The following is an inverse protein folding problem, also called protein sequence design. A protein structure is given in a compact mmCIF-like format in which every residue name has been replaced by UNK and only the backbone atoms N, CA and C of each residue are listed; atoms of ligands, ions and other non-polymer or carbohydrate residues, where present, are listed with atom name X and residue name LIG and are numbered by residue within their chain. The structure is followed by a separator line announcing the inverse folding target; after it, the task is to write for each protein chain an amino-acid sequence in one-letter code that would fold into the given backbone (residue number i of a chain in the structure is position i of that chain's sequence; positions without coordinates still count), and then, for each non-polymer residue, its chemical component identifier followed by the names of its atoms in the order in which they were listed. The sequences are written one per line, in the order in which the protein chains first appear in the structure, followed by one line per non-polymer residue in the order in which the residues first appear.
data_IF_364059555488
#
_entry.id   IF_364059555488
#
_cell.length_a   1.000
_cell.length_b   1.000
_cell.length_c   1.000
_cell.angle_alpha   90.00
_cell.angle_beta   90.00
_cell.angle_gamma   90.00
#
_symmetry.space_group_name_H-M   'P 1'
#
loop_
_entity.id
_entity.type
_entity.pdbx_description
1 polymer ?
#
# COMPACT_ATOMS: atom_id res chain seq x y z
N UNK A 1 3.34 7.98 -7.36
CA UNK A 1 3.84 9.11 -5.84
C UNK A 1 4.14 10.23 -5.61
N UNK A 2 3.56 11.02 -4.65
CA UNK A 2 3.64 12.59 -4.93
C UNK A 2 4.77 12.90 -3.76
N UNK A 3 4.66 12.36 -2.84
CA UNK A 3 5.70 12.93 -1.74
C UNK A 3 6.10 11.74 -1.00
N UNK A 4 6.07 10.16 -1.02
CA UNK A 4 6.83 9.33 -0.69
C UNK A 4 8.07 8.83 -1.87
N UNK A 5 9.13 8.63 -1.29
CA UNK A 5 9.84 7.53 -2.36
C UNK A 5 10.32 6.42 -1.50
N UNK A 6 10.14 5.54 -2.65
CA UNK A 6 10.45 4.13 -2.56
C UNK A 6 11.28 3.86 -4.02
N UNK A 7 12.66 4.16 -4.26
CA UNK A 7 13.46 3.79 -5.67
C UNK A 7 14.34 3.29 -5.34
N UNK A 8 14.84 2.45 -5.89
CA UNK A 8 16.30 1.90 -6.22
C UNK A 8 17.38 2.71 -6.18
N UNK A 9 18.05 2.79 -5.21
CA UNK A 9 19.56 3.40 -5.10
C UNK A 9 20.79 2.49 -5.60
N UNK A 10 21.37 3.02 -6.65
CA UNK A 10 22.17 2.21 -7.09
C UNK A 10 23.32 2.31 -6.53
N UNK A 11 23.63 3.31 -5.66
CA UNK A 11 24.93 3.51 -4.81
C UNK A 11 25.09 2.78 -3.04
N UNK A 12 23.96 2.54 -2.94
CA UNK A 12 23.26 1.75 -1.53
C UNK A 12 23.25 0.37 -1.93
N UNK A 13 23.33 0.16 -3.23
CA UNK A 13 22.72 -1.31 -3.65
C UNK A 13 21.11 -2.02 -2.87
N UNK A 14 20.46 -0.87 -2.78
CA UNK A 14 19.06 -1.50 -2.03
C UNK A 14 18.21 -0.14 -2.42
N UNK A 15 16.79 -0.52 -1.61
CA UNK A 15 15.83 1.00 -1.78
C UNK A 15 16.14 1.66 -0.91
N UNK A 16 16.00 2.89 -1.55
CA UNK A 16 15.88 4.20 -0.38
C UNK A 16 14.36 4.37 -0.12
N UNK A 17 14.07 4.53 1.07
CA UNK A 17 12.52 4.60 1.72
C UNK A 17 12.30 5.49 2.00
N UNK A 18 11.70 6.82 2.27
CA UNK A 18 11.35 7.72 2.61
C UNK A 18 10.04 8.49 3.02
N UNK A 19 9.46 8.01 3.74
CA UNK A 19 7.81 8.67 3.79
C UNK A 19 7.59 9.78 4.62
N UNK A 20 9.13 10.63 4.85
CA UNK A 20 8.84 12.28 5.61
C UNK A 20 8.41 12.68 5.17
N UNK A 21 8.20 13.60 3.53
CA UNK A 21 7.52 14.35 3.18
C UNK A 21 6.55 13.78 3.16
N UNK A 22 5.55 12.45 3.34
CA UNK A 22 4.14 12.32 3.08
C UNK A 22 3.54 12.71 4.31
N UNK A 23 4.40 12.38 5.57
CA UNK A 23 3.93 12.08 6.60
C UNK A 23 3.53 13.73 7.68
N UNK A 24 4.53 14.72 7.03
CA UNK A 24 3.77 16.23 7.21
C UNK A 24 2.86 16.79 6.58
N UNK A 25 2.76 16.35 5.47
CA UNK A 25 1.76 16.54 4.45
C UNK A 25 0.36 16.21 4.75
N UNK A 26 -0.04 14.29 5.31
CA UNK A 26 -0.56 13.98 5.58
C UNK A 26 -1.84 14.37 6.31
N UNK A 27 -1.27 14.86 7.63
CA UNK A 27 -2.54 15.61 8.87
C UNK A 27 -3.17 16.78 7.87
N UNK A 28 -2.80 17.38 7.15
CA UNK A 28 -3.31 18.47 6.33
C UNK A 28 -4.20 17.92 5.76
N UNK A 29 -4.22 16.68 5.02
CA UNK A 29 -5.33 15.60 4.04
C UNK A 29 -6.83 15.24 4.54
N UNK A 30 -6.53 15.31 6.07
CA UNK A 30 -7.68 14.73 7.21
C UNK A 30 -9.10 14.46 6.57
N UNK A 31 -9.10 15.90 6.61
CA UNK A 31 -10.45 16.42 5.95
C UNK A 31 -11.06 16.05 4.70
N UNK A 32 -9.92 15.44 3.92
CA UNK A 32 -10.64 15.40 2.41
C UNK A 32 -10.07 13.68 2.27
N UNK A 33 -9.86 13.00 2.97
CA UNK A 33 -9.55 11.67 2.91
C UNK A 33 -10.92 10.78 3.36
N UNK A 34 -11.43 10.11 2.59
CA UNK A 34 -12.34 9.14 3.51
C UNK A 34 -12.00 7.94 4.47
N UNK A 35 -12.83 8.29 5.69
CA UNK A 35 -12.51 7.69 6.59
C UNK A 35 -11.69 6.75 7.40
N UNK A 36 -11.76 4.95 6.35
CA UNK A 36 -10.93 4.23 6.10
C UNK A 36 -9.61 4.46 5.61
N UNK A 37 -9.59 5.57 4.37
CA UNK A 37 -8.35 5.66 3.83
C UNK A 37 -7.62 6.79 4.90
N UNK A 38 -7.96 7.55 5.55
CA UNK A 38 -7.26 8.29 6.90
C UNK A 38 -7.22 7.00 8.21
N UNK A 39 -8.08 6.28 8.27
CA UNK A 39 -7.56 5.58 9.78
C UNK A 39 -6.60 4.57 9.20
N UNK A 40 -6.44 4.07 8.21
CA UNK A 40 -5.26 3.18 7.44
C UNK A 40 -3.87 3.84 7.84
N UNK A 41 -3.90 5.24 6.42
CA UNK A 41 -2.67 6.16 6.55
C UNK A 41 -2.27 6.69 7.57
N UNK A 42 -3.29 7.03 8.44
CA UNK A 42 -2.71 7.86 9.95
C UNK A 42 -2.33 7.13 11.28
N UNK A 43 -2.59 5.42 11.12
CA UNK A 43 -2.20 4.48 11.76
C UNK A 43 -0.55 4.86 12.33
N UNK A 44 -0.05 5.16 13.54
CA UNK A 44 1.01 5.63 14.06
C UNK A 44 2.20 4.34 13.60
N UNK A 45 2.05 3.22 13.47
CA UNK A 45 2.67 2.47 13.03
C UNK A 45 3.46 2.00 11.91
N UNK A 46 2.20 2.39 10.67
CA UNK A 46 1.94 2.22 9.34
C UNK A 46 3.75 2.76 8.96
N UNK A 47 3.97 3.87 9.51
CA UNK A 47 4.99 3.86 8.50
C UNK A 47 6.41 3.80 9.70
N UNK A 48 6.31 2.93 10.52
CA UNK A 48 7.59 2.85 12.19
C UNK A 48 8.07 1.49 11.05
N UNK A 49 9.25 1.77 10.58
CA UNK A 49 9.78 0.83 9.25
C UNK A 49 9.83 -0.89 10.61
N UNK A 50 10.39 -0.55 11.82
CA UNK A 50 10.37 -1.09 12.82
C UNK A 50 9.30 -2.14 13.44
N UNK A 51 7.95 -1.54 13.16
CA UNK A 51 6.96 -2.30 13.88
C UNK A 51 6.58 -3.63 13.41
N UNK A 52 5.91 -3.90 13.33
CA UNK A 52 4.94 -5.59 13.16
C UNK A 52 3.62 -4.70 12.50
N UNK A 53 3.49 -3.79 12.19
CA UNK A 53 2.33 -3.23 12.00
C UNK A 53 2.40 -2.31 11.07
N UNK A 54 3.89 -2.07 10.72
CA UNK A 54 4.38 -1.58 8.97
C UNK A 54 3.77 -1.90 7.91
N UNK A 55 3.28 -1.17 6.84
CA UNK A 55 2.99 -2.21 5.67
C UNK A 55 4.32 -2.35 4.87
N UNK A 56 5.90 -1.92 5.45
CA UNK A 56 6.76 -2.49 4.74
C UNK A 56 7.44 -4.06 4.85
N UNK A 57 8.08 -4.76 4.21
CA UNK A 57 7.73 -5.95 3.74
C UNK A 57 6.72 -6.67 3.75
N UNK A 58 5.65 -6.98 3.51
CA UNK A 58 4.54 -7.28 3.60
C UNK A 58 4.56 -8.22 2.38
N UNK A 59 4.57 -9.74 2.03
CA UNK A 59 4.25 -10.26 1.04
C UNK A 59 2.89 -9.83 0.09
N UNK A 60 3.31 -9.70 -1.25
CA UNK A 60 1.59 -9.72 -2.01
C UNK A 60 0.99 -11.29 -2.22
N UNK A 61 -0.02 -11.58 -1.10
CA UNK A 61 -0.38 -13.21 -1.42
C UNK A 61 -1.25 -13.50 -2.00
N UNK A 62 -2.05 -12.03 -2.66
CA UNK A 62 -3.83 -12.30 -3.57
C UNK A 62 -4.19 -11.03 -3.77
N UNK A 63 -4.70 -10.84 -5.41
CA UNK A 63 -5.29 -9.75 -5.82
C UNK A 63 -6.58 -10.41 -6.30
N UNK A 64 -7.90 -10.16 -5.56
CA UNK A 64 -9.13 -10.44 -5.91
C UNK A 64 -10.06 -9.39 -6.81
N UNK A 65 -9.73 -9.33 -7.81
CA UNK A 65 -10.99 -8.35 -8.67
C UNK A 65 -12.44 -9.28 -8.92
N UNK A 66 -13.08 -8.01 -8.09
CA UNK A 66 -15.08 -8.70 -8.27
C UNK A 66 -15.40 -8.71 -10.03
N UNK A 67 -15.94 -9.70 -10.08
CA UNK A 67 -16.30 -9.84 -11.62
C UNK A 67 -17.71 -9.22 -11.79
N UNK A 68 -18.27 -8.80 -11.07
CA UNK A 68 -19.29 -7.49 -10.81
C UNK A 68 -19.17 -6.20 -10.58
N UNK A 69 -19.53 -5.03 -11.16
CA UNK A 69 -19.51 -3.68 -11.15
C UNK A 69 -20.09 -3.28 -9.80
N UNK A 70 -20.08 -3.83 -8.97
CA UNK A 70 -20.25 -3.81 -7.68
C UNK A 70 -19.10 -3.86 -6.27
N UNK A 71 -18.90 -4.76 -6.75
CA UNK A 71 -17.95 -5.45 -5.69
C UNK A 71 -16.70 -5.27 -5.41
N UNK A 72 -16.25 -6.11 -4.24
CA UNK A 72 -14.71 -4.99 -3.38
C UNK A 72 -13.59 -5.77 -4.13
N UNK A 73 -12.56 -5.12 -4.76
CA UNK A 73 -11.27 -5.44 -4.62
C UNK A 73 -11.06 -5.80 -3.55
N UNK A 74 -10.29 -6.68 -3.20
CA UNK A 74 -9.35 -7.12 -2.46
C UNK A 74 -7.76 -7.36 -2.37
N UNK A 75 -7.03 -6.99 -2.05
CA UNK A 75 -5.40 -7.18 -1.70
C UNK A 75 -5.28 -8.25 -0.43
N UNK A 76 -4.37 -8.96 -0.30
CA UNK A 76 -4.33 -9.72 0.67
C UNK A 76 -2.22 -9.75 0.79
N UNK A 77 -1.93 -9.28 1.89
CA UNK A 77 -0.34 -9.25 1.98
C UNK A 77 -0.36 -10.48 3.04
N UNK A 78 0.68 -11.57 2.91
CA UNK A 78 1.33 -12.54 3.88
C UNK A 78 2.15 -11.50 4.80
N UNK A 79 2.41 -11.95 6.26
CA UNK A 79 3.10 -11.69 7.07
C UNK A 79 4.47 -12.32 6.85
N UNK A 80 5.09 -11.42 6.61
CA UNK A 80 6.56 -11.76 6.44
C UNK A 80 6.98 -11.93 8.19
N UNK A 81 7.58 -13.30 8.40
CA UNK A 81 8.11 -14.20 9.06
C UNK A 81 9.08 -13.80 9.97
N UNK A 82 9.55 -12.61 9.70
CA UNK A 82 10.76 -11.80 10.57
C UNK A 82 10.65 -10.71 11.16
N UNK A 83 9.43 -9.86 10.32
CA UNK A 83 8.73 -8.48 10.57
C UNK A 83 7.29 -8.71 11.64
N UNK A 84 6.77 -9.91 10.95
CA UNK A 84 5.10 -9.03 10.86
C UNK A 84 4.43 -10.85 11.62
N UNK A 85 3.34 -10.21 12.42
CA UNK A 85 2.69 -11.28 13.57
C UNK A 85 1.38 -11.46 12.89
N UNK A 86 0.65 -10.94 12.12
CA UNK A 86 -0.04 -11.36 11.47
C UNK A 86 -0.17 -10.51 9.62
N UNK A 87 -0.59 -10.77 8.67
CA UNK A 87 -1.13 -10.59 7.31
C UNK A 87 -1.89 -8.74 7.25
N UNK A 88 -2.12 -8.27 6.10
CA UNK A 88 -2.99 -7.29 5.99
C UNK A 88 -4.21 -7.68 5.33
N UNK A 89 -5.39 -7.59 5.45
CA UNK A 89 -6.35 -7.38 4.29
C UNK A 89 -6.98 -5.80 3.84
N UNK A 90 -7.09 -5.63 2.40
CA UNK A 90 -7.48 -3.96 2.23
C UNK A 90 -8.56 -4.40 1.54
N UNK A 91 -9.34 -3.75 1.55
CA UNK A 91 -11.12 -4.13 0.72
C UNK A 91 -11.21 -2.53 0.34
N UNK A 92 -11.01 -2.49 -0.96
CA UNK A 92 -11.56 -1.39 -1.85
C UNK A 92 -12.71 -1.19 -2.27
N UNK A 93 -13.85 0.12 -1.73
CA UNK A 93 -15.17 0.06 -2.00
C UNK A 93 -15.43 1.19 -3.46
N UNK A 94 -16.41 1.00 -4.18
CA UNK A 94 -16.53 2.05 -5.25
C UNK A 94 -15.07 2.21 -6.13
N UNK A 95 -14.59 1.10 -6.68
CA UNK A 95 -13.37 0.88 -7.22
C UNK A 95 -13.30 1.55 -8.52
N UNK A 96 -13.21 2.52 -8.80
CA UNK A 96 -12.83 3.44 -10.50
C UNK A 96 -11.96 3.21 -11.15
N UNK A 97 -10.24 2.65 -10.54
CA UNK A 97 -9.01 2.07 -11.48
C UNK A 97 -8.99 1.01 -10.64
N UNK A 98 -8.00 0.39 -11.22
CA UNK A 98 -6.80 -0.79 -10.66
C UNK A 98 -6.47 -1.07 -11.86
N UNK A 99 -4.65 -0.84 -11.67
CA UNK A 99 -3.91 -1.29 -12.39
C UNK A 99 -2.62 -1.88 -11.60
N UNK A 100 -1.78 -2.86 -12.23
CA UNK A 100 -0.31 -2.98 -11.62
C UNK A 100 0.23 -2.58 -12.87
N UNK A 101 1.41 -2.15 -12.69
CA UNK A 101 2.54 -1.69 -13.02
C UNK A 101 3.54 -2.35 -13.17
N UNK A 102 4.57 -3.37 -13.89
CA UNK A 102 5.83 -4.35 -13.40
C UNK A 102 6.79 -3.63 -14.25
N UNK A 103 8.34 -3.27 -13.23
CA UNK A 103 9.03 -2.90 -14.12
C UNK A 103 9.40 -4.43 -14.42
N UNK A 104 9.94 -4.32 -15.80
CA UNK A 104 10.97 -5.62 -16.58
C UNK A 104 11.87 -6.08 -16.26
N UNK A 105 12.84 -5.76 -15.02
CA UNK A 105 13.96 -6.40 -14.08
C UNK A 105 12.71 -7.88 -13.91
N UNK A 106 13.37 -8.95 -14.95
CA UNK A 106 13.22 -10.09 -13.99
C UNK A 106 14.53 -10.54 -12.91
N UNK A 107 13.48 -10.02 -11.30
CA UNK A 107 14.73 -10.49 -10.20
C UNK A 107 13.97 -11.70 -9.50
N UNK A 108 14.75 -12.28 -9.08
CA UNK A 108 15.01 -13.85 -8.39
C UNK A 108 14.01 -14.42 -6.66
N UNK A 109 13.08 -12.99 -6.91
CA UNK A 109 12.18 -13.45 -5.62
C UNK A 109 10.78 -14.07 -5.72
N UNK A 110 10.63 -15.06 -4.60
CA UNK A 110 9.20 -15.66 -4.48
C UNK A 110 8.40 -14.46 -4.63
N UNK A 111 8.06 -13.25 -4.32
CA UNK A 111 7.09 -13.00 -3.63
C UNK A 111 7.18 -11.64 -3.96
N UNK A 112 6.55 -10.25 -4.40
CA UNK A 112 6.90 -9.01 -3.90
C UNK A 112 6.65 -8.35 -2.89
N UNK A 113 7.08 -7.84 -2.56
CA UNK A 113 7.34 -7.15 -0.82
C UNK A 113 6.80 -5.75 -1.05
N UNK A 114 6.15 -5.09 -0.47
CA UNK A 114 6.15 -4.04 0.14
C UNK A 114 6.61 -3.07 0.50
N UNK A 115 7.32 -1.91 -0.36
CA UNK A 115 8.65 -1.08 0.07
C UNK A 115 7.45 -0.08 0.83
N UNK A 116 6.64 0.63 -0.01
CA UNK A 116 5.87 2.01 1.24
C UNK A 116 4.52 2.22 0.03
N UNK A 117 3.77 2.66 0.76
CA UNK A 117 2.85 3.22 -0.04
C UNK A 117 2.48 4.86 0.38
N UNK A 118 1.17 5.45 -0.44
CA UNK A 118 1.01 6.40 -0.57
C UNK A 118 -0.70 6.48 -0.47
N UNK A 119 -1.15 7.39 0.13
CA UNK A 119 -3.33 7.86 -0.03
C UNK A 119 -3.24 9.00 0.19
N UNK A 120 -3.56 9.47 -1.44
CA UNK A 120 -4.01 10.65 -1.54
C UNK A 120 -5.56 10.77 -1.86
N UNK A 121 -5.96 12.41 -1.76
CA UNK A 121 -7.63 12.50 -1.88
C UNK A 121 -7.86 12.77 -2.86
N UNK A 122 -8.57 11.77 -3.71
CA UNK A 122 -9.36 12.41 -4.64
C UNK A 122 -11.15 13.10 -4.69
N UNK A 123 -11.78 13.35 -6.26
CA UNK A 123 -12.93 14.33 -5.96
C UNK A 123 -14.09 12.72 -5.93
N UNK A 124 -13.56 11.79 -5.85
CA UNK A 124 -14.91 10.94 -5.14
C UNK A 124 -14.29 9.58 -5.08
N UNK A 125 -12.82 10.17 -3.79
CA UNK A 125 -12.43 9.17 -2.51
C UNK A 125 -10.92 9.36 -2.43
N UNK A 126 -10.32 8.25 -2.78
CA UNK A 126 -8.73 8.60 -3.10
C UNK A 126 -8.30 7.74 -3.78
N UNK A 127 -7.03 7.75 -4.21
CA UNK A 127 -5.93 6.68 -4.72
C UNK A 127 -4.96 6.27 -3.77
N UNK A 128 -4.60 5.28 -3.55
CA UNK A 128 -4.03 4.15 -3.11
C UNK A 128 -2.98 3.61 -4.27
N UNK A 129 -1.37 4.45 -3.91
CA UNK A 129 -0.19 3.80 -4.85
C UNK A 129 0.37 2.97 -3.95
N UNK A 130 0.92 1.78 -3.86
CA UNK A 130 1.46 0.94 -3.38
C UNK A 130 2.45 0.48 -4.13
N UNK A 131 3.86 0.69 -3.21
CA UNK A 131 5.76 0.29 -4.42
C UNK A 131 5.17 -1.17 -4.20
N UNK A 132 5.97 -2.13 -4.21
CA UNK A 132 6.21 -3.42 -4.09
C UNK A 132 8.06 -3.66 -4.93
N UNK A 133 8.64 -4.59 -4.80
CA UNK A 133 9.72 -4.65 -5.37
C UNK A 133 10.05 -4.63 -6.64
N UNK A 134 9.12 -5.27 -7.42
CA UNK A 134 9.23 -5.35 -8.98
C UNK A 134 8.26 -4.75 -9.43
N UNK A 135 6.97 -3.99 -8.87
CA UNK A 135 5.78 -3.58 -8.97
C UNK A 135 5.61 -2.69 -8.49
N UNK A 136 4.54 -1.66 -9.20
CA UNK A 136 3.23 -0.79 -8.26
C UNK A 136 1.99 -1.17 -8.44
N UNK A 137 0.87 -1.44 -7.47
CA UNK A 137 0.06 -1.59 -7.45
C UNK A 137 -1.01 -0.09 -7.45
N UNK A 138 -1.85 0.48 -8.18
CA UNK A 138 -2.70 1.68 -8.21
C UNK A 138 -4.01 1.51 -7.96
N UNK A 139 -4.74 1.88 -6.88
CA UNK A 139 -6.32 1.82 -6.94
C UNK A 139 -6.57 2.95 -6.40
N UNK A 140 -7.99 3.58 -7.24
CA UNK A 140 -8.65 4.86 -7.22
C UNK A 140 -9.88 3.74 -6.71
N UNK A 141 -10.33 4.53 -5.42
CA UNK A 141 -12.02 3.39 -4.87
C UNK A 141 -12.68 4.90 -4.14
N UNK A 142 -13.47 4.40 -3.50
CA UNK A 142 -14.55 5.62 -2.63
C UNK A 142 -13.89 5.50 -1.14
N UNK A 143 -13.58 4.18 -0.66
CA UNK A 143 -12.65 4.07 0.57
C UNK A 143 -12.47 2.94 0.59
N UNK A 144 -11.28 2.93 1.90
CA UNK A 144 -10.91 1.09 1.97
C UNK A 144 -11.06 0.81 3.47
N UNK A 145 -11.14 -0.69 3.65
CA UNK A 145 -11.28 -1.08 4.82
C UNK A 145 -9.61 -1.86 4.85
N UNK A 146 -9.08 -1.66 6.02
CA UNK A 146 -7.35 -2.48 6.24
C UNK A 146 -7.93 -3.10 7.79
N UNK A 147 -7.57 -4.19 7.50
CA UNK A 147 -7.36 -5.08 8.53
C UNK A 147 -6.28 -6.44 9.03
N UNK A 148 -5.65 -6.14 9.90
CA UNK A 148 -4.43 -6.85 10.02
C UNK A 148 -5.56 -8.44 10.97
N UNK A 149 -4.65 -9.53 10.31
CA UNK A 149 -5.25 -10.83 10.34
C UNK A 149 -4.83 -11.58 10.08
N UNK A 150 -5.25 -13.39 9.93
CA UNK A 150 -4.74 -13.82 8.97
C UNK A 150 -5.48 -13.98 7.95
N UNK A 151 -4.26 -13.28 6.83
CA UNK A 151 -4.73 -13.66 5.01
C UNK A 151 -5.18 -14.78 4.66
#
# INVERSE_FOLDING_TARGET
MKYVKADWDSEMHGFNLDPSAYLVELPQMRDALPAGAWAFASDAEHYSMRSARSVKDLELAGIFVPTDKRGVLTLEFSANQWKHESGLRIRYSGVSHFSIDYDQSIDWMQADTVLLDEILPRHDGCSHEIVLTDASITVHCQDLEAVWGAA
#
